data_IF_735236310337
#
_entry.id   IF_735236310337
#
_cell.length_a   1.000
_cell.length_b   1.000
_cell.length_c   1.000
_cell.angle_alpha   90.00
_cell.angle_beta   90.00
_cell.angle_gamma   90.00
#
_symmetry.space_group_name_H-M   'P 1'
#
loop_
_entity.id
_entity.type
_entity.pdbx_description
1 polymer ?
#
# COMPACT_ATOMS: atom_id res chain seq x y z
N UNK A 1 -19.04 -4.27 32.75
CA UNK A 1 -19.14 -2.88 33.51
C UNK A 1 -20.47 -2.56 33.01
N UNK A 2 -21.39 -2.25 33.92
CA UNK A 2 -23.06 -2.16 33.73
C UNK A 2 -22.77 -0.67 33.16
N UNK A 3 -23.75 -0.19 31.79
CA UNK A 3 -23.99 0.54 31.18
C UNK A 3 -25.29 1.35 32.29
N UNK A 4 -24.18 2.76 32.44
CA UNK A 4 -24.48 3.65 33.83
C UNK A 4 -25.55 5.15 32.74
N UNK A 5 -25.91 4.82 31.48
CA UNK A 5 -26.06 5.94 30.50
C UNK A 5 -27.61 6.01 31.09
N UNK A 6 -28.38 5.17 31.18
CA UNK A 6 -30.06 5.16 31.48
C UNK A 6 -30.41 5.96 32.80
N UNK A 7 -29.57 5.67 34.03
CA UNK A 7 -29.50 6.81 34.93
C UNK A 7 -29.33 7.99 35.05
N UNK A 8 -28.38 7.84 34.31
CA UNK A 8 -27.49 9.05 34.42
C UNK A 8 -28.78 10.69 33.24
N UNK A 9 -29.04 9.71 32.60
CA UNK A 9 -30.20 10.31 31.54
C UNK A 9 -31.97 10.72 32.55
N UNK A 10 -31.89 9.92 33.06
CA UNK A 10 -32.86 9.67 34.15
C UNK A 10 -33.11 11.01 35.00
N UNK A 11 -31.53 11.26 35.41
CA UNK A 11 -30.79 12.10 36.34
C UNK A 11 -30.95 13.46 35.77
N UNK A 12 -30.39 13.99 34.69
CA UNK A 12 -30.38 14.92 33.70
C UNK A 12 -31.82 15.77 33.31
N UNK A 13 -32.90 14.60 32.94
CA UNK A 13 -34.29 14.96 32.44
C UNK A 13 -34.76 15.61 33.89
N UNK A 14 -34.57 15.11 34.74
CA UNK A 14 -35.72 15.84 36.17
C UNK A 14 -34.69 16.85 36.91
N UNK A 15 -33.61 17.40 36.34
CA UNK A 15 -33.24 18.61 36.42
C UNK A 15 -33.56 19.75 35.61
N UNK A 16 -34.06 19.27 34.25
CA UNK A 16 -34.96 20.27 33.52
C UNK A 16 -33.38 20.63 32.20
N UNK A 17 -32.41 19.61 32.55
CA UNK A 17 -31.28 19.50 31.48
C UNK A 17 -32.06 18.14 29.94
N UNK A 18 -32.74 19.12 29.10
CA UNK A 18 -32.62 18.18 27.54
C UNK A 18 -31.44 18.01 27.38
N UNK A 19 -31.03 16.70 27.49
CA UNK A 19 -29.96 15.81 27.00
C UNK A 19 -29.82 16.42 25.30
N UNK A 20 -28.50 17.25 24.95
CA UNK A 20 -28.49 17.75 23.72
C UNK A 20 -28.68 16.28 22.79
N UNK A 21 -29.93 16.00 22.37
CA UNK A 21 -30.27 15.52 20.98
C UNK A 21 -29.38 15.04 20.01
N UNK A 22 -28.70 13.80 20.03
CA UNK A 22 -27.27 13.72 19.65
C UNK A 22 -27.45 13.86 17.80
N UNK A 23 -26.89 15.24 17.99
CA UNK A 23 -26.97 15.98 16.31
C UNK A 23 -26.58 14.94 15.79
N UNK A 24 -27.22 14.42 14.37
CA UNK A 24 -26.87 13.94 13.32
C UNK A 24 -25.65 14.87 12.52
N UNK A 25 -24.39 14.33 13.04
CA UNK A 25 -23.08 15.33 12.14
C UNK A 25 -24.05 15.79 11.02
N UNK A 26 -23.86 16.42 11.01
CA UNK A 26 -24.46 17.67 9.80
C UNK A 26 -23.65 17.69 8.59
N UNK A 27 -22.71 18.27 7.53
CA UNK A 27 -21.87 18.35 6.48
C UNK A 27 -22.12 19.73 6.36
N UNK A 28 -23.39 20.09 6.65
CA UNK A 28 -23.84 21.58 6.40
C UNK A 28 -23.10 22.20 7.09
N UNK A 29 -22.89 22.49 8.53
CA UNK A 29 -21.64 22.90 9.83
C UNK A 29 -20.73 22.90 9.35
N UNK A 30 -20.44 21.94 8.50
CA UNK A 30 -18.79 21.53 8.28
C UNK A 30 -17.88 23.12 8.02
N UNK A 31 -16.48 23.03 8.23
CA UNK A 31 -15.98 23.55 7.73
C UNK A 31 -15.44 23.43 6.67
N UNK A 32 -14.60 23.97 5.71
CA UNK A 32 -14.20 23.82 4.27
C UNK A 32 -13.03 22.99 4.68
N UNK A 33 -12.26 22.93 5.67
CA UNK A 33 -11.12 21.90 5.72
C UNK A 33 -11.79 20.48 6.02
N UNK A 34 -12.87 20.33 6.96
CA UNK A 34 -13.47 18.90 7.12
C UNK A 34 -14.26 18.83 5.50
N UNK A 35 -14.79 19.52 5.00
CA UNK A 35 -15.73 18.83 3.70
C UNK A 35 -14.49 18.40 2.32
N UNK A 36 -13.46 19.35 2.48
CA UNK A 36 -12.09 18.83 2.15
C UNK A 36 -11.50 17.44 1.66
N UNK A 37 -11.31 17.27 3.01
CA UNK A 37 -10.87 16.15 3.68
C UNK A 37 -11.73 14.87 3.66
N UNK A 38 -13.13 15.05 3.70
CA UNK A 38 -14.11 13.99 3.58
C UNK A 38 -14.12 13.63 1.61
N UNK A 39 -14.14 14.83 1.30
CA UNK A 39 -13.65 14.45 0.08
C UNK A 39 -12.86 13.62 -0.58
N UNK A 40 -11.46 14.02 -0.12
CA UNK A 40 -10.38 12.95 -0.40
C UNK A 40 -10.25 11.27 0.35
N UNK A 41 -10.92 11.69 1.65
CA UNK A 41 -11.08 10.06 1.97
C UNK A 41 -12.41 9.30 1.09
N UNK A 42 -13.11 9.77 0.57
CA UNK A 42 -14.52 9.39 -0.14
C UNK A 42 -13.40 8.73 -1.58
N UNK A 43 -12.68 9.95 -2.29
CA UNK A 43 -11.61 9.19 -3.29
C UNK A 43 -10.93 8.18 -2.77
N UNK A 44 -10.39 8.44 -2.04
CA UNK A 44 -9.10 7.10 -1.48
C UNK A 44 -9.97 6.13 -1.23
N UNK A 45 -11.26 5.68 -1.02
CA UNK A 45 -12.26 4.67 -0.69
C UNK A 45 -12.52 3.77 -1.82
N UNK A 46 -12.90 4.79 -2.52
CA UNK A 46 -13.65 4.53 -4.24
C UNK A 46 -12.26 3.93 -4.64
N UNK A 47 -11.39 4.75 -4.87
CA UNK A 47 -9.96 3.42 -5.51
C UNK A 47 -9.89 2.92 -4.63
N UNK A 48 -9.79 2.42 -3.77
CA UNK A 48 -9.59 1.11 -3.00
C UNK A 48 -10.49 -0.25 -3.25
N UNK A 49 -11.66 0.81 -3.06
CA UNK A 49 -13.15 -0.63 -3.54
C UNK A 49 -12.63 -0.88 -4.99
N UNK A 50 -12.18 0.12 -6.03
CA UNK A 50 -12.17 -0.23 -7.48
C UNK A 50 -10.94 -1.36 -7.71
N UNK A 51 -9.94 -0.76 -7.06
CA UNK A 51 -8.53 -1.73 -7.23
C UNK A 51 -8.78 -2.90 -6.84
N UNK A 52 -9.36 -2.98 -5.75
CA UNK A 52 -10.36 -4.82 -5.20
C UNK A 52 -10.63 -5.18 -6.07
N UNK A 53 -11.84 -4.73 -6.52
CA UNK A 53 -12.79 -5.45 -7.91
C UNK A 53 -12.21 -5.83 -8.91
N UNK A 54 -11.02 -4.98 -9.35
CA UNK A 54 -9.80 -5.55 -10.83
C UNK A 54 -9.23 -6.55 -10.37
N UNK A 55 -8.75 -6.75 -9.50
CA UNK A 55 -7.76 -7.58 -8.89
C UNK A 55 -7.70 -8.41 -9.29
N UNK A 56 -8.70 -9.17 -9.37
CA UNK A 56 -8.55 -10.90 -10.27
C UNK A 56 -8.34 -10.65 -11.36
N UNK A 57 -9.51 -9.60 -12.31
CA UNK A 57 -9.42 -9.07 -13.89
C UNK A 57 -7.96 -8.96 -14.68
N UNK A 58 -6.95 -8.26 -13.63
CA UNK A 58 -5.96 -7.51 -14.04
C UNK A 58 -4.68 -8.75 -13.45
N UNK A 59 -4.92 -9.41 -12.33
CA UNK A 59 -3.81 -10.45 -12.30
C UNK A 59 -4.19 -12.01 -12.92
N UNK A 60 -5.22 -12.31 -13.47
CA UNK A 60 -5.39 -13.09 -14.53
C UNK A 60 -4.90 -13.23 -15.95
N UNK A 61 -3.54 -14.03 -15.59
CA UNK A 61 -2.90 -14.05 -17.01
C UNK A 61 -3.18 -15.30 -18.28
N UNK A 62 -4.43 -15.67 -17.85
CA UNK A 62 -4.64 -16.78 -18.26
C UNK A 62 -5.25 -16.33 -19.39
N UNK A 63 -4.63 -16.47 -20.77
CA UNK A 63 -4.57 -16.25 -22.34
C UNK A 63 -5.59 -17.64 -22.24
N UNK A 64 -6.97 -16.63 -23.15
CA UNK A 64 -7.93 -18.50 -23.12
C UNK A 64 -7.08 -19.23 -24.08
N UNK A 65 -6.66 -20.19 -22.99
CA UNK A 65 -6.43 -21.58 -23.99
C UNK A 65 -7.50 -21.56 -25.32
N UNK A 66 -6.97 -21.34 -26.38
CA UNK A 66 -8.13 -22.17 -27.39
C UNK A 66 -8.01 -23.64 -27.09
N UNK A 67 -8.61 -24.25 -26.46
CA UNK A 67 -9.08 -25.43 -26.28
C UNK A 67 -9.61 -25.64 -27.63
N UNK A 68 -9.03 -26.33 -28.52
CA UNK A 68 -9.37 -26.69 -29.50
C UNK A 68 -10.22 -27.80 -29.51
N UNK A 69 -11.97 -27.52 -29.48
CA UNK A 69 -13.07 -27.92 -29.22
C UNK A 69 -13.06 -29.04 -30.20
N UNK A 70 -12.22 -30.18 -29.53
CA UNK A 70 -13.17 -31.34 -30.42
C UNK A 70 -14.31 -31.43 -30.16
N UNK A 71 -15.26 -31.54 -31.37
CA UNK A 71 -16.75 -31.08 -31.65
C UNK A 71 -17.39 -32.21 -31.51
N UNK A 72 -16.92 -32.84 -30.27
CA UNK A 72 -18.01 -34.40 -29.83
C UNK A 72 -18.11 -34.14 -28.19
N UNK A 73 -19.33 -33.75 -27.92
CA UNK A 73 -19.96 -33.53 -26.29
C UNK A 73 -21.48 -33.13 -26.83
N UNK A 74 -22.09 -33.70 -26.23
CA UNK A 74 -23.39 -33.90 -26.53
C UNK A 74 -24.42 -32.57 -26.04
N UNK A 75 -25.19 -31.42 -26.28
CA UNK A 75 -25.87 -30.25 -26.25
C UNK A 75 -26.52 -30.21 -25.12
N UNK A 76 -26.75 -30.98 -24.33
CA UNK A 76 -27.78 -30.90 -23.46
C UNK A 76 -27.53 -30.53 -21.98
N UNK A 77 -26.43 -30.33 -21.61
CA UNK A 77 -25.41 -29.17 -20.13
C UNK A 77 -24.83 -28.26 -20.74
N UNK A 78 -24.79 -27.57 -20.93
CA UNK A 78 -23.72 -26.13 -21.17
C UNK A 78 -24.55 -25.45 -20.16
N UNK A 79 -24.25 -25.13 -19.13
CA UNK A 79 -23.85 -24.03 -18.25
C UNK A 79 -23.65 -23.11 -18.41
N UNK A 80 -24.26 -21.82 -18.88
CA UNK A 80 -23.25 -20.97 -19.04
C UNK A 80 -22.46 -19.63 -18.13
N UNK A 81 -21.43 -20.62 -18.75
CA UNK A 81 -19.95 -19.91 -18.25
C UNK A 81 -20.01 -18.48 -18.07
N UNK A 82 -20.38 -17.48 -17.53
CA UNK A 82 -20.23 -16.13 -17.24
C UNK A 82 -18.88 -15.90 -17.68
N UNK A 83 -19.11 -14.84 -19.14
CA UNK A 83 -17.15 -14.79 -19.64
C UNK A 83 -17.04 -13.61 -18.38
N UNK A 84 -15.63 -14.41 -17.65
CA UNK A 84 -14.83 -13.07 -17.08
C UNK A 84 -14.00 -12.55 -17.75
N UNK A 85 -14.59 -11.43 -18.05
CA UNK A 85 -13.30 -10.32 -19.23
C UNK A 85 -12.37 -10.25 -18.43
N UNK A 86 -11.28 -10.98 -18.64
CA UNK A 86 -9.79 -10.83 -18.64
C UNK A 86 -9.47 -9.60 -18.93
N UNK A 87 -8.90 -8.47 -18.40
CA UNK A 87 -8.45 -7.08 -18.86
C UNK A 87 -7.33 -7.68 -19.95
N UNK A 88 -7.09 -6.84 -21.06
CA UNK A 88 -5.92 -7.31 -21.77
C UNK A 88 -4.53 -6.34 -21.37
N UNK A 89 -3.07 -6.73 -21.71
CA UNK A 89 -2.21 -6.24 -21.21
C UNK A 89 -2.47 -4.80 -21.48
N UNK A 90 -2.68 -4.38 -22.64
CA UNK A 90 -2.64 -2.67 -22.59
C UNK A 90 -3.74 -2.35 -22.33
N UNK A 91 -5.09 -2.50 -21.73
CA UNK A 91 -5.76 -2.58 -20.53
C UNK A 91 -5.39 -2.15 -19.55
N UNK A 92 -4.57 -3.16 -19.05
CA UNK A 92 -3.74 -3.31 -17.75
C UNK A 92 -2.89 -1.73 -17.48
N UNK A 93 -2.26 -1.59 -18.86
CA UNK A 93 -1.10 -0.63 -18.93
C UNK A 93 -1.94 0.90 -18.56
N UNK A 94 -2.88 1.08 -19.19
CA UNK A 94 -4.06 1.97 -19.10
C UNK A 94 -4.69 2.12 -17.20
N UNK A 95 -5.28 0.89 -16.70
CA UNK A 95 -5.06 1.55 -15.38
C UNK A 95 -4.19 1.81 -14.66
N UNK A 96 -2.59 1.21 -15.04
CA UNK A 96 -1.79 1.37 -14.27
C UNK A 96 -1.30 3.27 -14.65
N UNK A 97 -1.53 3.66 -15.49
CA UNK A 97 -1.29 5.39 -15.78
C UNK A 97 -2.32 6.02 -15.36
N UNK A 98 -3.92 5.41 -15.01
CA UNK A 98 -4.87 6.16 -14.66
C UNK A 98 -5.12 6.19 -13.18
N UNK A 99 -4.95 4.81 -12.34
CA UNK A 99 -4.19 4.78 -11.36
C UNK A 99 -2.80 5.51 -10.58
N UNK A 100 -2.29 5.53 -11.37
CA UNK A 100 -0.79 7.01 -10.70
C UNK A 100 -1.50 7.97 -10.86
N UNK A 101 -2.26 8.73 -11.56
CA UNK A 101 -2.79 9.62 -12.24
C UNK A 101 -3.77 10.60 -11.04
N UNK A 102 -4.14 9.20 -10.56
CA UNK A 102 -5.51 9.61 -9.25
C UNK A 102 -4.52 9.92 -7.68
N UNK A 103 -3.16 8.39 -7.72
CA UNK A 103 -2.88 8.84 -6.78
C UNK A 103 -1.67 10.32 -6.51
N UNK A 104 -1.33 10.61 -7.65
CA UNK A 104 -0.80 12.03 -7.29
C UNK A 104 -1.78 13.17 -7.37
N UNK A 105 -2.69 12.79 -7.48
CA UNK A 105 -4.01 14.26 -7.35
C UNK A 105 -4.16 13.96 -6.13
N UNK A 106 -4.41 12.54 -5.66
CA UNK A 106 -4.62 12.69 -3.83
C UNK A 106 -3.89 13.13 -3.12
N UNK A 107 -2.39 12.58 -3.46
CA UNK A 107 -1.41 13.41 -3.04
C UNK A 107 -1.26 14.82 -3.36
N UNK A 108 -1.45 15.32 -4.07
CA UNK A 108 -1.32 16.77 -4.23
C UNK A 108 -2.35 17.79 -3.48
N UNK A 109 -3.47 17.02 -3.61
CA UNK A 109 -4.69 17.83 -3.18
C UNK A 109 -4.46 17.28 -1.39
N UNK A 110 -4.05 16.74 -0.33
CA UNK A 110 -3.50 16.53 0.90
C UNK A 110 -2.37 17.51 1.09
N UNK A 111 -1.36 17.36 0.24
CA UNK A 111 0.16 18.48 0.23
C UNK A 111 -0.92 19.94 0.28
N UNK A 112 -1.85 20.44 -0.62
CA UNK A 112 -2.80 21.45 -0.57
C UNK A 112 -3.68 21.95 0.72
N UNK A 113 -4.02 20.21 1.43
CA UNK A 113 -4.90 20.93 2.70
C UNK A 113 -4.19 20.99 3.85
N UNK A 114 -2.87 20.27 3.77
CA UNK A 114 -2.20 20.61 4.59
C UNK A 114 -0.87 22.13 4.94
N UNK A 115 -1.05 22.75 3.15
CA UNK A 115 -0.20 23.80 3.39
C UNK A 115 -1.41 24.86 3.97
N UNK A 116 -3.29 24.67 3.38
CA UNK A 116 -3.77 25.47 3.93
C UNK A 116 -4.03 25.30 5.60
N UNK A 117 -3.82 24.38 6.35
CA UNK A 117 -3.98 24.27 7.78
C UNK A 117 -2.43 24.93 7.61
N UNK A 118 -1.19 24.92 7.77
CA UNK A 118 -0.49 25.33 8.20
C UNK A 118 -0.09 27.06 8.03
N UNK A 119 -0.88 27.37 7.09
CA UNK A 119 -1.65 29.24 6.91
C UNK A 119 -2.10 29.43 8.27
N UNK A 120 -3.18 28.83 8.49
CA UNK A 120 -4.47 28.90 9.32
C UNK A 120 -4.02 28.98 10.77
N UNK A 121 -2.71 27.83 11.07
CA UNK A 121 -2.48 27.96 12.53
C UNK A 121 -1.10 29.33 12.54
N UNK A 122 -0.69 29.53 11.22
CA UNK A 122 0.59 31.00 11.52
C UNK A 122 -1.10 32.06 11.66
N UNK A 123 -1.83 31.58 11.25
CA UNK A 123 -2.78 33.75 10.97
C UNK A 123 -3.19 33.19 12.30
N UNK A 124 -3.72 31.80 13.30
CA UNK A 124 -4.11 31.89 14.25
C UNK A 124 -3.11 32.43 15.20
N UNK A 125 -1.73 31.69 15.39
CA UNK A 125 -1.22 32.18 16.46
C UNK A 125 -0.42 34.14 16.35
N UNK A 126 -0.51 34.38 15.28
CA UNK A 126 -0.30 35.85 14.86
C UNK A 126 -1.41 36.76 15.18
N UNK A 127 -2.58 35.98 15.21
CA UNK A 127 -3.69 36.72 15.79
C UNK A 127 -3.84 36.77 17.13
N UNK A 128 -3.71 35.82 17.76
CA UNK A 128 -3.77 35.68 19.22
C UNK A 128 -2.16 36.19 19.75
N UNK A 129 -0.99 36.34 19.25
CA UNK A 129 0.02 37.59 19.38
C UNK A 129 -0.38 38.85 19.67
N UNK A 130 -1.29 39.22 18.68
CA UNK A 130 -1.98 40.59 18.41
C UNK A 130 -2.74 40.65 19.42
N UNK A 131 -3.36 40.29 19.59
CA UNK A 131 -4.42 40.13 20.77
C UNK A 131 -4.42 40.27 22.34
N UNK A 132 -3.56 39.40 22.47
CA UNK A 132 -2.78 38.96 24.03
C UNK A 132 -1.65 40.10 24.04
N UNK A 133 -0.60 39.80 22.99
CA UNK A 133 0.68 40.31 22.84
C UNK A 133 1.25 42.05 23.12
N UNK A 134 0.11 43.02 22.84
CA UNK A 134 0.13 43.89 23.03
C UNK A 134 -0.32 44.28 24.16
N UNK A 135 -0.92 43.73 25.06
CA UNK A 135 -1.11 43.79 27.03
C UNK A 135 0.35 43.05 27.35
N UNK A 136 1.66 42.34 26.99
CA UNK A 136 2.54 41.40 27.67
C UNK A 136 3.32 43.07 27.81
N UNK A 137 3.75 44.04 27.00
CA UNK A 137 4.65 44.76 26.26
C UNK A 137 4.46 45.78 28.07
N UNK A 138 2.67 46.14 28.67
CA UNK A 138 2.38 46.97 29.08
C UNK A 138 2.53 46.31 30.65
N UNK A 139 2.15 44.62 30.62
CA UNK A 139 2.33 44.11 31.82
C UNK A 139 3.31 43.31 32.14
N UNK A 140 4.03 43.94 31.18
CA UNK A 140 6.46 43.16 31.71
C UNK A 140 6.49 44.88 32.43
N UNK A 141 6.05 46.20 31.83
CA UNK A 141 6.09 47.30 32.62
C UNK A 141 5.62 47.62 33.69
N UNK A 142 4.32 46.82 34.41
CA UNK A 142 3.78 46.40 35.68
C UNK A 142 3.98 45.31 36.34
N UNK A 143 4.96 44.26 35.73
CA UNK A 143 5.57 43.38 36.79
C UNK A 143 7.47 43.69 37.00
N UNK A 144 7.75 44.39 36.29
CA UNK A 144 8.61 45.53 36.77
C UNK A 144 8.48 46.42 37.95
N UNK A 145 7.38 46.80 38.42
CA UNK A 145 6.39 48.34 39.62
C UNK A 145 6.26 47.34 40.34
N UNK A 146 6.08 45.52 40.23
CA UNK A 146 5.14 44.52 40.94
C UNK A 146 6.04 43.99 41.68
N UNK A 147 7.77 44.11 41.85
CA UNK A 147 8.73 43.55 42.83
C UNK A 147 8.28 42.02 42.74
N UNK A 148 7.96 41.63 41.60
CA UNK A 148 8.23 39.99 41.51
C UNK A 148 8.47 39.95 40.16
N UNK A 149 10.06 38.94 40.81
CA UNK A 149 11.10 38.65 39.75
C UNK A 149 10.62 37.82 38.53
N UNK A 150 11.22 38.04 37.57
CA UNK A 150 11.04 37.96 36.10
C UNK A 150 11.33 36.16 35.79
N UNK A 151 11.50 35.01 36.63
CA UNK A 151 11.57 33.91 36.57
C UNK A 151 10.79 32.76 36.76
N UNK A 152 9.70 32.92 37.76
CA UNK A 152 9.10 31.79 38.60
C UNK A 152 7.57 31.62 37.80
N UNK A 153 7.23 32.14 36.70
CA UNK A 153 5.35 32.24 36.54
C UNK A 153 4.95 33.38 35.49
N UNK A 154 5.60 32.69 33.74
CA UNK A 154 5.10 33.03 32.96
C UNK A 154 4.20 32.49 32.25
N UNK A 155 3.63 31.35 33.09
CA UNK A 155 1.86 30.64 32.55
C UNK A 155 1.20 31.37 33.51
N UNK A 156 1.08 31.86 34.97
CA UNK A 156 0.27 32.42 35.67
C UNK A 156 -0.30 33.57 35.28
N UNK A 157 0.30 34.09 34.92
CA UNK A 157 0.10 35.68 33.74
C UNK A 157 -1.08 35.69 33.13
N UNK A 158 -1.25 34.81 32.07
CA UNK A 158 -2.10 34.74 31.12
C UNK A 158 -3.81 34.98 31.44
N UNK A 159 -3.95 35.83 30.49
CA UNK A 159 -5.76 36.20 31.03
C UNK A 159 -6.27 34.49 30.92
N UNK A 160 -7.48 34.29 31.83
CA UNK A 160 -8.08 33.11 31.51
C UNK A 160 -8.76 32.67 30.00
N UNK A 161 -9.00 34.03 29.59
CA UNK A 161 -9.78 34.27 28.22
C UNK A 161 -8.74 33.63 27.07
N UNK A 162 -7.00 34.31 27.53
CA UNK A 162 -6.23 33.67 26.46
C UNK A 162 -6.07 32.40 26.51
N UNK A 163 -5.68 31.67 27.57
CA UNK A 163 -5.35 30.32 28.24
C UNK A 163 -6.80 29.39 27.52
N UNK A 164 -7.83 29.78 27.41
CA UNK A 164 -9.16 29.53 27.07
C UNK A 164 -8.58 29.12 25.79
N UNK A 165 -8.68 30.39 24.57
CA UNK A 165 -8.13 30.93 22.93
C UNK A 165 -6.97 30.18 22.72
N UNK A 166 -6.16 30.09 23.46
CA UNK A 166 -5.06 29.32 22.88
C UNK A 166 -5.44 27.49 22.92
N UNK A 167 -5.84 27.25 24.01
CA UNK A 167 -6.52 26.09 24.30
C UNK A 167 -7.68 25.47 22.82
N UNK A 168 -8.35 26.03 22.82
CA UNK A 168 -9.39 25.66 21.64
C UNK A 168 -8.34 26.01 20.03
N UNK A 169 -7.49 26.97 20.16
CA UNK A 169 -6.86 26.62 18.95
C UNK A 169 -5.86 25.51 18.48
N UNK A 170 -5.44 24.96 19.75
CA UNK A 170 -4.63 23.75 19.68
C UNK A 170 -5.35 22.52 19.46
N UNK A 171 -6.54 22.29 20.33
CA UNK A 171 -7.19 21.60 19.81
C UNK A 171 -7.71 21.18 19.04
N UNK A 172 -8.04 22.51 17.77
CA UNK A 172 -8.43 22.32 16.59
C UNK A 172 -7.36 21.75 15.80
N UNK A 173 -6.05 22.19 15.72
CA UNK A 173 -4.77 21.89 15.60
C UNK A 173 -4.18 20.48 15.47
N UNK A 174 -4.64 19.86 16.63
CA UNK A 174 -4.10 18.65 17.08
C UNK A 174 -5.21 17.37 15.95
N UNK A 175 -6.63 17.74 16.17
CA UNK A 175 -7.49 17.48 14.97
C UNK A 175 -7.05 16.92 13.69
N UNK A 176 -7.29 18.62 13.67
CA UNK A 176 -6.22 18.71 12.09
C UNK A 176 -5.57 18.09 11.47
N UNK A 177 -4.52 17.92 12.60
CA UNK A 177 -3.47 17.24 11.94
C UNK A 177 -3.50 15.70 12.14
N UNK A 178 -4.42 15.49 13.11
CA UNK A 178 -4.89 14.01 12.88
C UNK A 178 -5.66 13.53 11.57
N UNK A 179 -6.30 14.07 11.30
CA UNK A 179 -7.32 14.16 10.05
C UNK A 179 -6.45 13.98 9.09
N UNK A 180 -5.45 14.40 8.87
CA UNK A 180 -4.36 14.80 7.63
C UNK A 180 -3.33 13.82 7.94
N UNK A 181 -3.15 13.39 9.16
CA UNK A 181 -1.98 11.55 9.26
C UNK A 181 -3.22 10.49 9.05
N UNK A 182 -4.47 10.47 9.48
CA UNK A 182 -4.87 9.67 8.19
C UNK A 182 -5.06 9.52 7.10
N UNK A 183 -5.55 10.34 6.27
CA UNK A 183 -5.66 10.58 4.96
C UNK A 183 -4.12 10.23 4.69
N UNK A 184 -3.16 10.50 4.80
CA UNK A 184 -1.77 10.20 4.58
C UNK A 184 -1.79 8.85 4.21
N UNK A 185 -1.79 8.31 5.66
CA UNK A 185 -2.02 6.78 5.78
C UNK A 185 -3.28 6.15 5.27
N UNK A 186 -4.25 6.36 4.88
CA UNK A 186 -5.06 5.81 3.76
C UNK A 186 -4.37 6.27 2.26
N UNK A 187 -4.10 6.63 2.08
CA UNK A 187 -3.11 6.69 0.80
C UNK A 187 -1.87 5.96 0.62
N UNK A 188 -1.53 5.77 1.59
CA UNK A 188 -0.28 5.11 1.82
C UNK A 188 -0.95 3.57 1.61
N UNK A 189 -2.08 3.16 2.14
CA UNK A 189 -2.59 1.78 2.28
C UNK A 189 -3.12 1.83 0.07
N UNK A 190 -3.71 2.51 -0.26
CA UNK A 190 -4.07 2.46 -1.92
C UNK A 190 -2.57 2.10 -2.22
N UNK A 191 -1.92 3.12 -2.27
CA UNK A 191 -0.18 2.79 -3.12
C UNK A 191 0.41 1.44 -2.63
N UNK A 192 -0.01 0.87 -1.58
CA UNK A 192 0.65 -0.30 -1.33
C UNK A 192 -0.09 -1.54 -1.81
N UNK A 193 -1.54 -1.43 -2.09
CA UNK A 193 -2.38 -2.36 -2.77
C UNK A 193 -1.95 -2.08 -4.54
N UNK A 194 -2.05 -0.86 -4.69
CA UNK A 194 -1.67 -1.08 -6.25
C UNK A 194 -0.08 -1.22 -6.77
N UNK A 195 0.78 -1.49 -5.18
CA UNK A 195 2.49 -1.74 -5.70
C UNK A 195 2.41 -3.22 -5.85
N UNK A 196 1.65 -3.54 -4.57
CA UNK A 196 1.28 -5.52 -4.93
C UNK A 196 0.72 -5.93 -5.99
N UNK A 197 0.02 -5.26 -6.51
CA UNK A 197 -0.62 -5.76 -7.87
C UNK A 197 0.08 -5.49 -8.83
N UNK A 198 1.04 -4.40 -9.47
CA UNK A 198 1.91 -4.23 -10.18
C UNK A 198 3.45 -4.96 -9.72
N UNK A 199 3.62 -5.37 -8.92
CA UNK A 199 4.93 -6.38 -8.62
C UNK A 199 4.82 -7.72 -9.13
N UNK A 200 3.15 -8.12 -8.45
CA UNK A 200 3.14 -9.34 -9.15
C UNK A 200 2.65 -9.39 -10.23
N UNK A 201 2.40 -8.75 -11.35
CA UNK A 201 2.39 -8.64 -12.80
C UNK A 201 3.81 -8.35 -13.07
N UNK A 202 4.71 -7.72 -12.90
CA UNK A 202 6.25 -8.05 -13.47
C UNK A 202 6.70 -9.36 -12.87
N UNK A 203 6.13 -9.88 -11.43
CA UNK A 203 6.85 -11.20 -11.61
C UNK A 203 6.71 -11.79 -12.78
N UNK A 204 5.27 -12.30 -13.16
CA UNK A 204 4.44 -13.47 -14.10
C UNK A 204 5.10 -13.10 -15.51
N UNK A 205 5.19 -11.38 -15.50
CA UNK A 205 6.02 -11.21 -17.16
C UNK A 205 7.24 -11.57 -16.91
N UNK A 206 8.22 -11.14 -16.14
CA UNK A 206 9.92 -12.16 -15.80
C UNK A 206 9.73 -13.36 -15.70
N UNK A 207 8.79 -14.29 -15.10
CA UNK A 207 8.29 -15.87 -15.31
C UNK A 207 8.42 -16.02 -16.53
N UNK A 208 7.33 -15.57 -17.67
CA UNK A 208 7.06 -15.49 -19.12
C UNK A 208 7.88 -15.92 -19.24
N UNK A 209 8.91 -14.91 -19.55
CA UNK A 209 10.34 -14.19 -20.38
C UNK A 209 11.19 -15.45 -20.11
N UNK A 210 11.26 -16.13 -19.02
CA UNK A 210 12.73 -17.06 -18.37
C UNK A 210 11.89 -18.44 -19.26
N UNK A 211 10.50 -18.72 -18.66
CA UNK A 211 9.56 -19.85 -19.53
C UNK A 211 9.70 -20.04 -20.98
N UNK A 212 9.72 -19.01 -21.79
CA UNK A 212 9.58 -18.80 -23.42
C UNK A 212 11.05 -18.69 -23.67
N UNK A 213 12.10 -18.41 -22.85
CA UNK A 213 13.54 -18.69 -23.02
C UNK A 213 13.90 -19.93 -23.24
N UNK A 214 13.23 -20.64 -21.60
CA UNK A 214 13.25 -22.51 -21.36
C UNK A 214 12.93 -23.00 -22.78
N UNK A 215 11.59 -22.93 -23.39
CA UNK A 215 11.17 -23.38 -23.98
C UNK A 215 11.13 -23.03 -25.54
N UNK A 216 12.09 -22.31 -26.03
CA UNK A 216 13.33 -21.88 -27.09
C UNK A 216 14.15 -22.90 -27.01
N UNK A 217 15.05 -22.89 -25.61
CA UNK A 217 15.83 -23.44 -25.38
C UNK A 217 15.99 -25.27 -25.46
N UNK A 218 14.57 -25.42 -24.65
CA UNK A 218 14.39 -26.54 -24.93
C UNK A 218 13.60 -27.57 -26.15
N UNK A 219 13.48 -26.61 -26.78
CA UNK A 219 12.68 -26.75 -28.35
C UNK A 219 14.02 -27.43 -29.33
N UNK A 220 15.20 -28.02 -28.84
CA UNK A 220 15.83 -28.76 -29.52
C UNK A 220 15.51 -30.23 -28.88
N UNK A 221 15.57 -30.97 -29.72
CA UNK A 221 15.03 -32.67 -30.01
C UNK A 221 16.29 -32.64 -31.47
N UNK A 222 17.45 -33.37 -31.12
CA UNK A 222 18.17 -33.94 -32.27
C UNK A 222 17.79 -34.55 -33.40
N UNK A 223 17.82 -34.04 -34.49
CA UNK A 223 17.18 -35.11 -35.83
C UNK A 223 17.82 -36.15 -35.97
N UNK A 224 16.00 -37.26 -35.80
CA UNK A 224 15.88 -38.24 -35.70
C UNK A 224 14.54 -38.42 -36.50
N UNK A 225 15.04 -39.25 -37.73
CA UNK A 225 13.86 -40.12 -38.66
C UNK A 225 12.73 -40.19 -38.21
N UNK A 226 11.21 -39.73 -38.89
CA UNK A 226 10.29 -40.66 -39.01
C UNK A 226 10.00 -42.12 -39.01
N UNK A 227 8.89 -42.80 -37.92
CA UNK A 227 8.67 -44.16 -38.37
C UNK A 227 7.40 -44.24 -38.06
N UNK A 228 6.57 -44.07 -38.86
CA UNK A 228 5.26 -44.77 -38.14
C UNK A 228 5.44 -46.65 -38.23
N UNK A 229 4.82 -46.64 -36.86
CA UNK A 229 4.79 -48.16 -36.09
C UNK A 229 3.46 -48.77 -35.54
N UNK A 230 2.41 -48.97 -35.93
CA UNK A 230 1.74 -49.76 -35.01
C UNK A 230 2.51 -51.02 -33.99
N UNK A 231 2.11 -50.77 -32.70
CA UNK A 231 2.05 -51.74 -31.93
C UNK A 231 1.21 -51.71 -31.24
N UNK A 232 0.33 -52.78 -31.39
CA UNK A 232 -1.29 -53.30 -30.30
C UNK A 232 -0.58 -53.86 -29.27
N UNK A 233 -0.46 -53.47 -28.14
CA UNK A 233 -0.90 -54.68 -26.92
C UNK A 233 -1.73 -54.22 -26.47
N UNK A 234 -2.84 -55.35 -26.43
CA UNK A 234 -3.89 -56.15 -25.79
C UNK A 234 -3.94 -55.86 -24.01
N UNK A 235 -4.86 -55.11 -23.29
CA UNK A 235 -5.61 -55.76 -22.31
C UNK A 235 -5.33 -56.78 -21.27
N UNK A 236 -5.77 -56.32 -20.39
CA UNK A 236 -5.84 -57.11 -19.14
C UNK A 236 -4.67 -57.42 -18.47
N UNK A 237 -4.22 -56.97 -16.86
CA UNK A 237 -5.32 -56.63 -15.58
C UNK A 237 -4.87 -56.40 -14.53
N UNK A 238 -5.50 -55.50 -14.01
CA UNK A 238 -5.62 -55.75 -12.11
C UNK A 238 -4.27 -54.73 -11.56
N UNK A 239 -4.93 -53.13 -11.89
CA UNK A 239 -4.71 -52.47 -10.42
C UNK A 239 -5.47 -51.58 -9.92
N UNK A 240 -6.17 -51.89 -8.27
CA UNK A 240 -7.07 -50.87 -7.75
C UNK A 240 -6.53 -50.80 -6.22
N UNK A 241 -5.45 -50.07 -5.57
CA UNK A 241 -5.81 -49.14 -4.64
C UNK A 241 -5.29 -47.87 -4.91
N UNK A 242 -5.56 -47.00 -4.35
CA UNK A 242 -4.98 -45.23 -4.00
C UNK A 242 -5.19 -45.46 -2.90
N UNK A 243 -4.97 -43.98 -2.02
CA UNK A 243 -3.88 -43.25 -1.42
C UNK A 243 -4.40 -42.55 -0.03
N UNK A 244 -3.64 -42.90 1.18
CA UNK A 244 -3.82 -42.32 2.39
C UNK A 244 -2.76 -41.66 2.90
N UNK A 245 -2.16 -40.26 2.73
CA UNK A 245 -1.54 -39.54 3.56
C UNK A 245 -0.20 -39.55 4.51
N UNK A 246 0.49 -38.27 4.45
CA UNK A 246 1.75 -38.05 5.77
C UNK A 246 2.50 -36.94 4.71
N UNK A 247 1.70 -35.53 4.97
CA UNK A 247 2.57 -34.91 5.59
C UNK A 247 4.21 -34.37 5.42
N UNK A 248 4.52 -33.41 5.26
CA UNK A 248 5.31 -32.58 5.73
C UNK A 248 5.57 -31.29 5.18
N UNK A 249 6.23 -30.63 5.89
CA UNK A 249 6.28 -28.97 5.78
C UNK A 249 6.79 -28.19 5.06
N UNK A 250 6.15 -26.77 4.58
CA UNK A 250 7.05 -26.14 3.83
C UNK A 250 8.44 -25.67 3.94
N UNK A 251 9.33 -25.73 3.37
CA UNK A 251 10.53 -24.74 3.78
C UNK A 251 10.74 -23.79 2.83
N UNK A 252 11.01 -22.28 3.53
CA UNK A 252 11.50 -21.54 2.26
C UNK A 252 12.53 -22.27 1.26
N UNK A 253 12.87 -21.61 -0.32
CA UNK A 253 14.29 -21.40 -0.75
C UNK A 253 15.38 -20.61 -0.02
N UNK A 254 16.20 -21.36 1.15
CA UNK A 254 17.33 -20.96 2.08
C UNK A 254 18.48 -20.62 0.31
N UNK A 255 19.00 -19.41 0.39
CA UNK A 255 20.03 -18.79 -0.32
C UNK A 255 21.13 -20.21 -1.08
N UNK A 256 20.74 -20.41 -2.05
CA UNK A 256 21.42 -21.84 -2.81
C UNK A 256 23.16 -20.98 -2.28
N UNK A 257 23.92 -21.74 -1.32
CA UNK A 257 25.57 -21.41 -1.87
C UNK A 257 25.71 -22.88 -2.45
N UNK A 258 26.42 -22.79 -3.24
CA UNK A 258 26.67 -24.29 -4.62
C UNK A 258 27.57 -24.57 -3.76
N UNK A 259 27.32 -26.29 -3.57
CA UNK A 259 28.34 -27.02 -2.84
C UNK A 259 29.73 -26.88 -3.94
N UNK A 260 30.73 -27.34 -2.61
CA UNK A 260 31.99 -27.17 -3.30
C UNK A 260 32.17 -28.31 -4.78
N UNK A 261 31.25 -29.35 -5.03
CA UNK A 261 31.52 -30.33 -5.62
C UNK A 261 31.10 -29.85 -6.96
N UNK A 262 29.83 -28.55 -7.04
CA UNK A 262 29.42 -28.09 -8.13
C UNK A 262 30.12 -26.97 -8.37
N UNK A 263 30.92 -25.96 -7.97
CA UNK A 263 31.91 -25.16 -7.82
C UNK A 263 32.95 -25.93 -8.60
N UNK A 264 33.63 -26.89 -8.32
CA UNK A 264 34.85 -27.92 -9.36
C UNK A 264 34.53 -28.38 -10.59
N UNK A 265 32.60 -28.60 -10.62
CA UNK A 265 32.52 -28.84 -11.92
C UNK A 265 32.38 -27.97 -13.23
N UNK A 266 32.06 -26.83 -12.20
CA UNK A 266 32.33 -25.60 -13.08
C UNK A 266 33.22 -25.19 -13.47
N UNK A 267 34.25 -24.99 -12.88
CA UNK A 267 35.23 -24.73 -12.86
C UNK A 267 36.42 -25.63 -13.96
N UNK A 268 35.65 -26.77 -14.03
CA UNK A 268 36.54 -28.43 -15.26
C UNK A 268 35.90 -28.25 -16.27
N UNK A 269 34.74 -27.19 -16.39
CA UNK A 269 33.87 -26.39 -18.00
C UNK A 269 34.93 -25.51 -18.36
N UNK A 270 35.48 -24.48 -17.72
CA UNK A 270 35.62 -23.33 -18.07
C UNK A 270 37.01 -23.19 -18.71
N UNK A 271 37.38 -22.78 -19.54
CA UNK A 271 38.66 -22.50 -20.33
C UNK A 271 39.38 -21.43 -19.26
N UNK A 272 40.57 -21.62 -18.93
CA UNK A 272 41.71 -21.20 -17.90
C UNK A 272 41.44 -19.80 -18.06
N UNK A 273 41.60 -19.18 -19.77
CA UNK A 273 41.15 -17.78 -20.10
C UNK A 273 39.56 -17.23 -19.64
N UNK A 274 38.69 -17.91 -19.48
CA UNK A 274 37.66 -17.75 -19.07
C UNK A 274 37.29 -17.48 -17.87
N UNK A 275 38.22 -17.96 -16.74
CA UNK A 275 38.74 -17.90 -15.33
C UNK A 275 39.53 -17.10 -15.25
N UNK A 276 40.38 -16.51 -16.10
CA UNK A 276 40.69 -15.90 -15.72
C UNK A 276 40.02 -14.22 -15.86
N UNK A 277 39.14 -14.15 -16.74
CA UNK A 277 38.38 -13.27 -17.12
C UNK A 277 36.72 -12.96 -15.72
N UNK A 278 36.66 -14.06 -15.39
CA UNK A 278 35.61 -13.65 -14.45
C UNK A 278 36.74 -13.53 -12.74
N UNK A 279 37.86 -13.66 -13.02
CA UNK A 279 38.34 -13.04 -11.81
C UNK A 279 39.52 -11.77 -11.73
N UNK A 280 39.41 -11.15 -12.84
CA UNK A 280 38.96 -9.26 -13.18
C UNK A 280 38.03 -8.52 -13.50
N UNK A 281 36.62 -9.36 -13.48
CA UNK A 281 35.52 -8.96 -13.21
C UNK A 281 35.53 -8.85 -12.27
N UNK A 282 34.91 -9.64 -10.72
CA UNK A 282 34.98 -10.04 -9.70
C UNK A 282 35.81 -8.71 -9.01
N UNK A 283 37.06 -8.40 -9.62
CA UNK A 283 38.05 -7.59 -8.85
C UNK A 283 37.66 -6.59 -9.53
N UNK A 284 37.17 -6.04 -10.52
CA UNK A 284 36.73 -4.75 -10.92
C UNK A 284 35.14 -4.35 -10.26
N UNK A 285 34.28 -5.33 -10.00
CA UNK A 285 32.97 -5.28 -9.02
C UNK A 285 33.27 -4.79 -7.70
N UNK A 286 34.23 -5.62 -6.73
CA UNK A 286 34.83 -5.54 -5.81
C UNK A 286 35.15 -3.51 -5.69
N UNK A 287 36.08 -3.86 -6.73
CA UNK A 287 36.88 -2.00 -6.50
C UNK A 287 35.26 -1.21 -6.38
N UNK A 288 34.34 -1.10 -7.44
CA UNK A 288 33.28 -0.52 -7.88
C UNK A 288 32.37 -0.35 -6.76
N UNK A 289 32.23 -1.76 -5.32
CA UNK A 289 31.67 -1.57 -4.08
C UNK A 289 32.03 -0.93 -3.41
N UNK A 290 33.69 -0.79 -3.21
CA UNK A 290 34.55 0.17 -2.34
C UNK A 290 34.02 1.35 -3.06
N UNK A 291 34.62 1.89 -3.73
CA UNK A 291 34.23 3.43 -4.52
C UNK A 291 32.74 3.48 -4.32
N UNK A 292 31.85 2.86 -4.44
CA UNK A 292 30.47 3.57 -4.46
C UNK A 292 30.20 3.40 -2.31
N UNK A 293 30.46 2.67 -1.66
CA UNK A 293 30.37 2.29 -0.32
C UNK A 293 31.50 3.67 0.51
N UNK A 294 32.91 3.93 -0.55
CA UNK A 294 33.36 5.17 0.15
C UNK A 294 33.20 6.82 -0.20
N UNK A 295 31.71 6.49 -1.24
CA UNK A 295 31.65 8.12 -1.33
C UNK A 295 29.92 8.03 -0.29
N UNK A 296 30.02 7.71 0.35
CA UNK A 296 29.00 8.07 1.64
C UNK A 296 29.46 8.10 2.91
#
# INVERSE_FOLDING_TARGET
MTDLTPTLNNLLSKQGSSIPQTRKPCTETADEFLKEAYRINSHIHSLLKYLQSIRHAYLSTTQPQRRNLNPNTNPQNATPATPQTNLTDPERDQVDTSTALLLRDLATSIANLSSAESLRQETSSTLLHKKYGHSAAGALLWRWAGGNGALDNADESKSAEQVHAEELARSTATVRESVLWFLRRGLECAVSVQRRMVEKRIERVREKEKSVLYKVGAGKPAGGAARKGSVSVSERTGASVGPVAGFDAFQAPEAAVLSEADTARIEAQLSPEQLQLFAEENDSMLRHYEDTLGKV
#
